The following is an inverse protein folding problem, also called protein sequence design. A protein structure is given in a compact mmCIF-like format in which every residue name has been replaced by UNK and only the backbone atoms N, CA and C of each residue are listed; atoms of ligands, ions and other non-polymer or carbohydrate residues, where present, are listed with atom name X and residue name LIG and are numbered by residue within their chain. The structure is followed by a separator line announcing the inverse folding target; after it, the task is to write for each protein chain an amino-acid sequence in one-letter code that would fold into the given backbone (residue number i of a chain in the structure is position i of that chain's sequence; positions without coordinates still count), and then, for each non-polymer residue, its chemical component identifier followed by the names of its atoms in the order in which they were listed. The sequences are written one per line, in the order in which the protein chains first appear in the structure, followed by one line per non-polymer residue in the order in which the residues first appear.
data_IF_483483793950
#
_entry.id   IF_483483793950
#
_cell.length_a   1.000
_cell.length_b   1.000
_cell.length_c   1.000
_cell.angle_alpha   90.00
_cell.angle_beta   90.00
_cell.angle_gamma   90.00
#
_symmetry.space_group_name_H-M   'P 1'
#
loop_
_entity.id
_entity.type
_entity.pdbx_description
1 polymer ?
#
# COMPACT_ATOMS: atom_id res chain seq x y z
N UNK A 1 4.66 -1.86 -11.33
CA UNK A 1 3.75 -1.08 -11.62
C UNK A 1 3.44 0.17 -11.35
N UNK A 2 3.19 0.63 -10.26
CA UNK A 2 2.70 1.66 -9.35
C UNK A 2 3.84 2.77 -9.59
N UNK A 3 5.02 2.47 -9.60
CA UNK A 3 6.04 3.31 -10.37
C UNK A 3 6.06 4.03 -11.72
N UNK A 4 5.52 3.19 -12.49
CA UNK A 4 5.13 2.82 -14.05
C UNK A 4 4.51 3.86 -14.58
N UNK A 5 2.63 3.66 -13.45
CA UNK A 5 1.67 3.93 -13.49
C UNK A 5 2.00 5.70 -13.06
N UNK A 6 2.30 5.79 -11.72
CA UNK A 6 2.60 7.31 -11.51
C UNK A 6 3.82 8.16 -12.50
N UNK A 7 4.10 7.64 -12.89
CA UNK A 7 4.89 8.28 -14.51
C UNK A 7 4.19 8.16 -15.43
N UNK A 8 2.64 7.84 -15.58
CA UNK A 8 2.30 7.71 -16.43
C UNK A 8 1.33 9.15 -16.37
N UNK A 9 0.77 9.08 -15.08
CA UNK A 9 0.06 10.10 -14.46
C UNK A 9 0.27 11.63 -14.17
N UNK A 10 1.69 11.21 -14.53
CA UNK A 10 2.76 12.57 -14.15
C UNK A 10 2.92 13.25 -12.80
N UNK A 11 2.52 11.46 -11.79
CA UNK A 11 2.61 12.13 -10.21
C UNK A 11 4.12 11.99 -9.38
N UNK A 12 4.86 12.75 -8.78
CA UNK A 12 6.14 12.27 -8.17
C UNK A 12 5.85 11.32 -6.58
N UNK A 13 5.88 10.32 -7.30
CA UNK A 13 5.84 9.38 -6.41
C UNK A 13 6.89 8.99 -4.91
N UNK A 14 6.94 9.40 -4.45
CA UNK A 14 7.81 9.13 -2.93
C UNK A 14 7.51 7.68 -2.16
N UNK A 15 7.77 6.90 -2.48
CA UNK A 15 7.26 5.42 -1.91
C UNK A 15 7.41 4.85 -0.36
N UNK A 16 8.86 6.19 -0.12
CA UNK A 16 8.87 6.42 1.68
C UNK A 16 7.91 6.65 2.22
N UNK A 17 6.55 7.51 1.53
CA UNK A 17 5.84 7.78 2.69
C UNK A 17 4.62 6.47 2.75
N UNK A 18 5.20 5.31 2.16
CA UNK A 18 4.42 3.77 2.78
C UNK A 18 4.82 3.50 4.03
N UNK A 19 6.27 3.74 4.19
CA UNK A 19 6.75 3.46 6.01
C UNK A 19 6.93 4.86 6.52
N UNK A 20 6.35 6.03 6.52
CA UNK A 20 6.52 7.21 7.16
C UNK A 20 5.34 8.23 6.86
N UNK A 21 4.25 8.10 7.46
CA UNK A 21 2.79 9.05 7.46
C UNK A 21 3.31 10.39 7.53
N UNK A 22 4.51 11.21 7.74
CA UNK A 22 4.66 12.49 7.53
C UNK A 22 4.93 12.55 6.48
N UNK A 23 5.57 11.85 5.43
CA UNK A 23 6.00 12.09 4.13
C UNK A 23 4.59 11.88 3.02
N UNK A 24 4.68 12.68 2.40
CA UNK A 24 3.26 13.16 1.24
C UNK A 24 3.49 11.95 0.08
N UNK A 25 3.16 10.90 0.39
CA UNK A 25 3.30 9.68 -0.70
C UNK A 25 3.20 10.31 -2.58
N UNK A 26 2.92 11.94 -2.55
CA UNK A 26 2.73 12.03 -3.73
C UNK A 26 1.57 11.91 -5.04
N UNK A 27 0.54 11.05 -4.62
CA UNK A 27 -0.75 10.46 -5.15
C UNK A 27 -1.57 11.42 -4.41
N UNK A 28 -2.93 12.01 -5.25
CA UNK A 28 -4.29 12.37 -4.74
C UNK A 28 -4.75 11.02 -3.95
N UNK A 29 -5.03 12.36 -3.11
CA UNK A 29 -5.60 11.25 -1.94
C UNK A 29 -4.81 10.07 -0.71
N UNK A 30 -3.51 10.42 -1.35
CA UNK A 30 -2.78 8.77 -0.91
C UNK A 30 -2.36 8.70 0.77
N UNK A 31 -2.56 9.87 1.27
CA UNK A 31 -2.28 9.71 2.86
C UNK A 31 -3.96 9.33 3.42
N UNK A 32 -4.56 9.52 3.15
CA UNK A 32 -5.92 9.11 3.04
C UNK A 32 -6.59 7.34 3.30
N UNK A 33 -5.85 6.79 1.54
CA UNK A 33 -5.39 5.70 1.16
C UNK A 33 -4.53 4.60 2.28
N UNK A 34 -3.16 5.05 2.53
CA UNK A 34 -2.54 4.84 3.48
C UNK A 34 -3.22 4.92 5.24
N UNK A 35 -4.14 5.63 5.49
CA UNK A 35 -4.92 5.88 6.81
C UNK A 35 -5.68 4.94 7.02
N UNK A 36 -6.74 4.45 5.67
CA UNK A 36 -7.85 3.62 5.46
C UNK A 36 -6.79 2.00 5.60
N UNK A 37 -5.70 2.02 5.42
CA UNK A 37 -5.01 0.72 5.54
C UNK A 37 -4.34 0.13 6.93
N UNK A 38 -3.75 1.01 7.43
CA UNK A 38 -3.54 1.29 8.99
C UNK A 38 -4.79 1.27 9.78
N UNK A 39 -5.71 2.02 9.51
CA UNK A 39 -6.63 1.67 10.45
C UNK A 39 -7.21 0.08 10.23
N UNK A 40 -7.16 -0.19 9.09
CA UNK A 40 -8.30 -1.63 8.63
C UNK A 40 -6.77 -2.69 9.31
N UNK A 41 -5.65 -2.73 9.29
CA UNK A 41 -4.91 -3.44 9.69
C UNK A 41 -4.41 -3.39 11.14
N UNK A 42 -4.98 -1.80 12.24
CA UNK A 42 -4.99 -2.09 13.29
C UNK A 42 -6.54 -2.57 13.96
N UNK A 43 -6.95 -2.55 13.12
CA UNK A 43 -8.58 -2.74 13.57
C UNK A 43 -9.60 -1.54 14.14
N UNK A 44 -9.37 -0.76 14.18
CA UNK A 44 -9.63 0.81 14.39
C UNK A 44 -11.21 0.99 13.83
N UNK A 45 -12.33 0.41 14.54
CA UNK A 45 -13.24 0.92 14.10
C UNK A 45 -13.55 2.35 13.70
N UNK A 46 -13.20 3.12 14.40
CA UNK A 46 -13.21 4.82 14.33
C UNK A 46 -12.22 5.35 13.47
N UNK A 47 -10.92 4.89 13.33
CA UNK A 47 -10.34 4.83 12.32
C UNK A 47 -10.57 4.48 10.75
N UNK A 48 -11.16 3.69 10.90
CA UNK A 48 -11.56 2.73 9.54
C UNK A 48 -12.78 3.93 9.00
N UNK A 49 -13.98 4.07 9.74
CA UNK A 49 -14.99 5.50 9.47
C UNK A 49 -14.67 6.83 8.95
N UNK A 50 -13.50 7.03 9.90
CA UNK A 50 -13.38 8.38 9.49
C UNK A 50 -11.89 8.49 8.47
N UNK A 51 -11.21 7.43 7.86
CA UNK A 51 -10.68 7.62 6.62
C UNK A 51 -11.76 7.06 5.34
N UNK A 52 -12.20 6.34 5.15
CA UNK A 52 -13.84 6.15 4.61
C UNK A 52 -14.14 7.68 4.14
N UNK A 53 -14.48 7.98 5.21
CA UNK A 53 -15.12 9.27 4.98
C UNK A 53 -14.23 10.47 4.78
N UNK A 54 -13.11 10.60 4.67
CA UNK A 54 -11.68 11.64 4.40
C UNK A 54 -11.61 11.27 2.71
N UNK A 55 -11.91 9.57 2.55
CA UNK A 55 -11.82 9.44 0.93
C UNK A 55 -12.67 9.75 0.51
N UNK A 56 -13.67 9.78 0.60
CA UNK A 56 -15.30 10.24 -0.17
C UNK A 56 -15.11 11.47 -0.36
N UNK A 57 -15.03 12.08 0.73
CA UNK A 57 -14.77 13.48 0.63
C UNK A 57 -13.75 14.39 -0.58
N UNK A 58 -12.61 13.74 -0.52
CA UNK A 58 -11.22 13.81 -1.24
C UNK A 58 -11.36 13.10 -2.39
N UNK A 59 -11.79 12.09 -3.17
CA UNK A 59 -11.38 11.19 -4.21
C UNK A 59 -13.01 10.97 -4.21
N UNK A 60 -14.15 10.46 -3.91
CA UNK A 60 -15.58 10.30 -4.72
C UNK A 60 -15.69 8.92 -3.51
N UNK A 61 -17.02 9.03 -3.66
CA UNK A 61 -16.96 7.52 -3.09
C UNK A 61 -17.11 6.04 -4.05
N UNK A 62 -16.71 6.23 -5.33
CA UNK A 62 -16.47 5.39 -6.26
C UNK A 62 -14.85 4.89 -5.81
N UNK A 63 -14.42 5.77 -5.29
CA UNK A 63 -12.66 5.61 -5.15
C UNK A 63 -12.43 4.72 -3.78
N UNK A 64 -13.38 5.04 -3.44
CA UNK A 64 -13.60 4.12 -1.53
C UNK A 64 -13.89 2.23 -2.02
N UNK A 65 -14.33 2.25 -2.96
CA UNK A 65 -14.96 0.87 -3.67
C UNK A 65 -13.82 0.41 -4.46
N UNK A 66 -13.11 1.09 -5.41
CA UNK A 66 -11.48 0.73 -5.79
C UNK A 66 -10.67 0.70 -5.23
N UNK A 67 -10.39 1.13 -4.26
CA UNK A 67 -9.77 0.93 -2.93
C UNK A 67 -9.51 -0.44 -1.87
N UNK A 68 -11.26 -0.56 -1.95
CA UNK A 68 -11.00 -1.50 -0.81
C UNK A 68 -11.46 -2.66 -1.87
N UNK A 69 -11.38 -2.76 -2.81
CA UNK A 69 -11.33 -4.08 -3.66
C UNK A 69 -9.68 -4.20 -4.02
N UNK A 70 -8.93 -3.19 -4.01
CA UNK A 70 -7.72 -3.44 -4.29
C UNK A 70 -7.15 -4.51 -2.95
N UNK A 71 -7.28 -3.44 -2.04
CA UNK A 71 -6.70 -3.93 -0.94
C UNK A 71 -7.50 -5.56 -0.41
N UNK A 72 -8.60 -5.51 -0.69
CA UNK A 72 -9.03 -7.15 -0.66
C UNK A 72 -8.65 -8.21 -1.17
N UNK A 73 -8.51 -7.61 -2.94
CA UNK A 73 -7.34 -8.59 -3.47
C UNK A 73 -6.09 -9.05 -2.95
N UNK A 74 -5.13 -8.20 -2.51
CA UNK A 74 -3.83 -8.24 -1.73
C UNK A 74 -4.26 -9.08 -0.58
N UNK A 75 -4.80 -8.95 0.52
CA UNK A 75 -5.15 -9.18 1.23
C UNK A 75 -5.34 -11.31 1.30
N UNK A 76 -5.91 -11.22 0.15
CA UNK A 76 -6.54 -12.46 -0.17
C UNK A 76 -5.20 -13.55 -0.49
N UNK A 77 -4.22 -12.55 -1.58
CA UNK A 77 -3.32 -13.28 -1.87
C UNK A 77 -2.23 -13.91 -0.70
N UNK A 78 -2.20 -12.66 -0.15
CA UNK A 78 -0.94 -12.67 1.43
C UNK A 78 -1.71 -13.84 1.80
N UNK A 79 -2.98 -14.41 1.87
CA UNK A 79 -3.48 -15.54 2.77
C UNK A 79 -2.94 -16.67 1.77
N UNK A 80 -3.17 -16.99 0.49
CA UNK A 80 -2.80 -18.08 -0.45
C UNK A 80 -1.51 -18.15 0.00
N UNK A 81 -0.23 -17.17 -0.10
CA UNK A 81 0.97 -16.69 -0.25
C UNK A 81 1.27 -18.12 1.03
N UNK A 82 0.88 -17.06 2.06
CA UNK A 82 1.14 -17.94 3.56
C UNK A 82 0.76 -19.18 4.09
N UNK A 83 -0.19 -19.52 3.61
CA UNK A 83 -1.20 -21.15 3.24
C UNK A 83 -0.49 -21.73 2.74
N UNK A 84 0.33 -21.64 1.76
CA UNK A 84 0.77 -22.37 0.51
C UNK A 84 2.57 -22.62 0.98
N UNK A 85 3.16 -21.76 1.95
CA UNK A 85 4.44 -21.58 1.89
C UNK A 85 5.55 -21.33 1.20
N UNK A 86 4.68 -20.16 0.12
CA UNK A 86 5.31 -20.25 -1.25
C UNK A 86 6.53 -18.98 -0.86
N UNK A 87 7.92 -19.10 -1.32
CA UNK A 87 9.06 -18.86 -1.09
C UNK A 87 9.23 -17.94 -2.00
N UNK A 88 9.54 -16.06 -1.45
CA UNK A 88 10.02 -14.83 -2.98
C UNK A 88 11.27 -15.98 -3.59
N UNK A 89 11.19 -15.84 -4.95
CA UNK A 89 13.11 -16.59 -5.23
C UNK A 89 13.73 -15.15 -5.31
N UNK A 90 14.84 -15.83 -4.95
CA UNK A 90 16.02 -14.81 -4.84
C UNK A 90 16.32 -13.72 -5.97
N UNK A 91 15.97 -13.92 -7.35
CA UNK A 91 16.25 -13.42 -8.53
C UNK A 91 15.34 -12.06 -8.62
N UNK A 92 14.33 -12.65 -7.44
CA UNK A 92 12.68 -11.73 -7.58
C UNK A 92 13.26 -10.61 -6.42
N UNK A 93 13.71 -10.84 -5.38
CA UNK A 93 14.56 -9.90 -4.23
C UNK A 93 15.48 -9.19 -5.01
N UNK A 94 16.81 -9.69 -5.20
CA UNK A 94 17.64 -8.72 -6.19
C UNK A 94 17.08 -7.82 -7.38
N UNK A 95 16.15 -8.45 -8.08
CA UNK A 95 15.47 -6.85 -8.76
C UNK A 95 14.63 -6.52 -8.19
N UNK A 96 14.66 -6.49 -6.98
CA UNK A 96 13.31 -5.16 -6.00
C UNK A 96 14.47 -4.93 -4.87
N UNK A 97 15.47 -5.07 -4.69
CA UNK A 97 16.50 -4.18 -4.02
C UNK A 97 16.58 -2.54 -3.58
N UNK A 98 16.41 -1.66 -4.84
CA UNK A 98 16.10 -0.65 -4.50
C UNK A 98 15.20 -0.22 -3.60
N UNK A 99 14.09 -1.37 -3.84
CA UNK A 99 12.60 -0.52 -3.18
C UNK A 99 12.95 -1.42 -1.75
N UNK A 100 13.25 -2.32 -1.26
CA UNK A 100 13.35 -2.72 -0.32
C UNK A 100 14.32 -2.03 0.36
N UNK A 101 15.44 -1.78 0.37
CA UNK A 101 16.13 -0.35 0.80
C UNK A 101 15.61 1.01 1.02
N UNK A 102 15.19 1.55 0.43
CA UNK A 102 13.82 2.15 0.51
C UNK A 102 12.96 2.57 1.42
N UNK A 103 12.68 1.32 1.50
CA UNK A 103 11.52 0.90 2.57
C UNK A 103 11.75 0.37 3.83
N UNK A 104 13.18 0.19 3.99
CA UNK A 104 13.90 -0.18 5.05
C UNK A 104 13.35 -1.47 5.64
N UNK A 105 12.42 -2.19 4.38
CA UNK A 105 12.30 -3.73 5.25
C UNK A 105 13.16 -5.22 4.75
N UNK A 106 14.34 -4.80 4.96
CA UNK A 106 15.29 -5.67 4.02
C UNK A 106 15.83 -6.86 5.59
N UNK A 107 15.52 -6.10 7.37
CA UNK A 107 15.26 -7.04 8.34
C UNK A 107 14.32 -8.37 8.28
N UNK A 108 12.78 -8.13 7.59
CA UNK A 108 11.83 -8.62 7.25
C UNK A 108 12.03 -9.76 5.95
N UNK A 109 13.26 -9.95 5.37
CA UNK A 109 13.45 -10.68 4.23
C UNK A 109 13.72 -12.23 5.04
N UNK A 110 14.06 -12.75 6.81
CA UNK A 110 14.38 -13.82 6.78
C UNK A 110 13.38 -15.12 6.34
N UNK A 111 14.31 -15.96 5.24
CA UNK A 111 14.01 -17.66 5.54
C UNK A 111 13.61 -18.27 6.95
#
# INVERSE_FOLDING_TARGET
MLRVSALAFGYDLNIAGIGDPSIAIGVPGGNHLLALVDATMAGSPDGITDSQRAIIDELGPESLVDAASVFGNFEMMNRVAEGTGISIPAQAIDRMKDTIDKLGIDSLQKS
#
